data_IF_077801427750
#
_entry.id   IF_077801427750
#
_cell.length_a   1.000
_cell.length_b   1.000
_cell.length_c   1.000
_cell.angle_alpha   90.00
_cell.angle_beta   90.00
_cell.angle_gamma   90.00
#
_symmetry.space_group_name_H-M   'P 1'
#
loop_
_entity.id
_entity.type
_entity.pdbx_description
1 polymer ?
#
# COMPACT_ATOMS: atom_id res chain seq x y z
N UNK A 1 3.98 51.18 35.96
CA UNK A 1 4.17 50.08 36.89
C UNK A 1 3.81 48.98 35.67
N UNK A 2 4.72 47.79 36.15
CA UNK A 2 5.04 46.97 34.77
C UNK A 2 4.15 45.67 35.48
N UNK A 3 3.39 45.39 33.90
CA UNK A 3 2.65 44.13 34.38
C UNK A 3 2.48 43.79 32.77
N UNK A 4 3.60 43.56 31.93
CA UNK A 4 3.53 42.61 30.78
C UNK A 4 4.21 42.10 30.03
N UNK A 5 5.35 41.10 31.08
CA UNK A 5 5.79 40.42 30.80
C UNK A 5 5.20 39.07 31.05
N UNK A 6 4.51 38.73 32.05
CA UNK A 6 4.07 37.07 32.86
C UNK A 6 2.88 36.95 31.68
N UNK A 7 1.99 37.60 31.74
CA UNK A 7 0.96 37.65 30.51
C UNK A 7 0.87 37.19 29.41
N UNK A 8 1.69 38.07 28.54
CA UNK A 8 2.37 37.03 27.39
C UNK A 8 2.55 36.07 26.98
N UNK A 9 3.53 35.32 28.50
CA UNK A 9 4.28 34.01 28.33
C UNK A 9 3.14 33.15 28.60
N UNK A 10 2.71 33.24 30.01
CA UNK A 10 1.25 32.47 29.71
C UNK A 10 0.45 32.31 28.57
N UNK A 11 0.16 32.91 27.59
CA UNK A 11 -0.51 32.76 26.44
C UNK A 11 -0.03 32.15 25.72
N UNK A 12 1.47 32.19 25.35
CA UNK A 12 2.36 31.44 24.70
C UNK A 12 2.72 29.88 25.00
N UNK A 13 2.38 29.97 26.26
CA UNK A 13 2.42 28.45 26.68
C UNK A 13 1.51 27.30 26.55
N UNK A 14 -0.16 28.23 27.22
CA UNK A 14 -0.87 27.68 26.67
C UNK A 14 -1.32 28.07 25.13
N UNK A 15 -0.89 28.76 24.48
CA UNK A 15 -1.08 28.17 22.53
C UNK A 15 0.11 26.78 22.44
N UNK A 16 1.10 26.45 23.04
CA UNK A 16 1.79 26.17 22.69
C UNK A 16 1.73 24.37 23.11
N UNK A 17 0.76 24.52 24.09
CA UNK A 17 0.36 23.43 24.94
C UNK A 17 -0.68 23.04 24.57
N UNK A 18 -1.58 23.89 23.29
CA UNK A 18 -2.89 23.97 22.25
C UNK A 18 -2.52 23.33 21.61
N UNK A 19 -1.39 23.82 20.70
CA UNK A 19 -0.51 23.31 19.42
C UNK A 19 -0.52 21.81 19.87
N UNK A 20 0.03 21.47 21.16
CA UNK A 20 0.74 20.13 21.34
C UNK A 20 -0.19 18.86 21.38
N UNK A 21 -1.66 19.22 21.86
CA UNK A 21 -2.79 18.63 21.98
C UNK A 21 -3.32 18.29 20.57
N UNK A 22 -3.18 18.88 19.99
CA UNK A 22 -4.01 18.40 18.00
C UNK A 22 -3.13 17.37 17.39
N UNK A 23 -1.89 16.82 18.33
CA UNK A 23 -1.36 15.42 18.08
C UNK A 23 -1.72 14.64 18.76
N UNK A 24 -3.24 14.57 18.11
CA UNK A 24 -4.38 13.50 17.66
C UNK A 24 -3.52 12.23 17.14
N UNK A 25 -2.72 11.60 17.49
CA UNK A 25 -2.58 9.92 16.72
C UNK A 25 -3.89 9.57 16.15
N UNK A 26 -4.19 9.86 14.98
CA UNK A 26 -5.46 9.25 14.35
C UNK A 26 -5.05 8.19 14.50
N UNK A 27 -5.25 6.87 15.21
CA UNK A 27 -5.23 5.50 15.73
C UNK A 27 -6.39 5.61 14.61
N UNK A 28 -6.16 5.73 13.57
CA UNK A 28 -7.18 5.17 12.79
C UNK A 28 -6.93 3.84 11.95
N UNK A 29 -7.42 3.06 12.63
CA UNK A 29 -8.06 1.76 12.35
C UNK A 29 -8.89 1.67 10.90
N UNK A 30 -8.11 2.07 9.63
CA UNK A 30 -8.55 2.38 8.46
C UNK A 30 -9.36 1.12 7.97
N UNK A 31 -10.84 1.24 8.41
CA UNK A 31 -11.71 0.30 8.13
C UNK A 31 -11.25 0.03 6.50
N UNK A 32 -11.29 -1.21 6.30
CA UNK A 32 -10.82 -2.04 5.26
C UNK A 32 -11.87 -0.80 3.75
N UNK A 33 -10.60 -0.62 2.88
CA UNK A 33 -11.09 0.84 1.96
C UNK A 33 -12.06 0.23 0.98
N UNK A 34 -12.48 -0.74 0.94
CA UNK A 34 -13.67 -1.25 0.24
C UNK A 34 -15.26 -0.95 0.80
N UNK A 35 -14.97 -0.39 1.99
CA UNK A 35 -16.42 0.11 2.39
C UNK A 35 -17.05 1.44 2.60
N UNK A 36 -16.36 2.14 1.65
CA UNK A 36 -15.78 3.40 1.38
C UNK A 36 -16.89 3.59 -0.33
N UNK A 37 -18.28 3.59 -0.60
CA UNK A 37 -18.89 3.66 -1.71
C UNK A 37 -18.72 5.25 -1.88
N UNK A 38 -18.72 5.67 -3.17
CA UNK A 38 -19.16 7.19 -3.95
C UNK A 38 -18.19 8.26 -3.60
N UNK A 39 -16.76 8.01 -3.29
CA UNK A 39 -15.84 9.15 -3.03
C UNK A 39 -15.58 9.76 -4.18
N UNK A 40 -15.06 11.00 -3.98
CA UNK A 40 -14.44 11.61 -4.43
C UNK A 40 -12.99 10.83 -5.54
N UNK A 41 -12.84 11.30 -6.87
CA UNK A 41 -11.49 10.86 -7.35
C UNK A 41 -10.34 10.70 -6.40
N UNK A 42 -9.75 11.60 -5.89
CA UNK A 42 -8.60 11.76 -5.14
C UNK A 42 -8.58 10.57 -3.71
N UNK A 43 -10.03 10.53 -3.63
CA UNK A 43 -10.18 9.85 -1.98
C UNK A 43 -10.25 8.56 -2.64
N UNK A 44 -10.30 7.83 -3.73
CA UNK A 44 -10.52 6.64 -4.52
C UNK A 44 -9.45 6.52 -5.00
N UNK A 45 -8.51 7.12 -5.27
CA UNK A 45 -7.13 7.08 -5.75
C UNK A 45 -6.09 6.95 -4.02
N UNK A 46 -6.26 7.61 -3.26
CA UNK A 46 -5.42 6.94 -1.96
C UNK A 46 -5.52 6.04 -1.47
N UNK A 47 -6.76 5.38 -1.48
CA UNK A 47 -7.70 4.16 -1.09
C UNK A 47 -6.58 2.93 -1.67
N UNK A 48 -6.43 3.07 -2.79
CA UNK A 48 -5.85 2.47 -3.87
C UNK A 48 -4.43 2.00 -3.72
N UNK A 49 -4.16 3.45 -3.06
CA UNK A 49 -2.34 3.62 -2.92
C UNK A 49 -2.36 3.17 -1.43
N UNK A 50 -3.25 3.01 -0.53
CA UNK A 50 -3.22 2.35 0.94
C UNK A 50 -3.36 1.18 0.58
N UNK A 51 -4.40 0.42 -0.15
CA UNK A 51 -4.41 -1.26 -0.57
C UNK A 51 -2.66 -1.81 -1.16
N UNK A 52 -2.14 -1.07 -1.84
CA UNK A 52 -0.43 -1.18 -2.02
C UNK A 52 0.99 -1.56 -0.88
N UNK A 53 0.57 -0.44 0.33
CA UNK A 53 1.16 -0.21 0.98
C UNK A 53 0.64 -1.63 2.72
N UNK A 54 -0.76 -2.18 2.36
CA UNK A 54 -0.98 -2.88 3.29
C UNK A 54 -0.25 -4.22 2.98
N UNK A 55 0.64 -4.70 3.56
CA UNK A 55 1.34 -6.01 3.45
C UNK A 55 0.72 -6.77 4.17
N UNK A 56 0.81 -8.14 4.11
CA UNK A 56 0.24 -8.88 5.45
C UNK A 56 0.92 -10.24 5.54
N UNK A 57 2.44 -10.58 4.36
CA UNK A 57 2.83 -11.48 4.50
C UNK A 57 4.10 -11.18 5.02
N UNK A 58 4.64 -11.87 5.86
CA UNK A 58 6.00 -11.84 6.96
C UNK A 58 7.20 -11.34 5.82
N UNK A 59 7.68 -11.93 5.08
CA UNK A 59 9.08 -11.32 3.96
C UNK A 59 8.70 -12.51 2.30
N UNK A 60 9.21 -11.07 1.35
CA UNK A 60 9.16 -11.83 0.08
C UNK A 60 10.45 -11.05 -0.17
N UNK A 61 10.65 -12.42 -1.18
CA UNK A 61 11.95 -12.30 -1.92
C UNK A 61 12.42 -10.97 -2.27
N UNK A 62 13.43 -10.01 -2.51
CA UNK A 62 13.65 -9.25 -2.33
C UNK A 62 12.90 -8.03 -4.19
N UNK A 63 12.04 -6.87 -3.65
CA UNK A 63 11.18 -6.62 -4.86
C UNK A 63 9.96 -6.88 -5.32
N UNK A 64 9.86 -8.30 -4.26
CA UNK A 64 8.43 -9.13 -4.75
C UNK A 64 7.23 -8.10 -3.65
N UNK A 65 7.48 -7.21 -3.34
CA UNK A 65 6.59 -6.05 -2.11
C UNK A 65 5.92 -5.57 -4.07
N UNK A 66 4.48 -5.72 -4.02
CA UNK A 66 3.90 -5.00 -5.38
C UNK A 66 4.05 -3.48 -4.72
N UNK A 67 4.35 -2.50 -5.56
CA UNK A 67 4.17 -1.03 -5.14
C UNK A 67 3.23 -0.56 -6.40
N UNK A 68 3.19 1.36 -6.21
CA UNK A 68 3.27 2.00 -7.46
C UNK A 68 4.17 1.81 -8.95
N UNK A 69 5.25 1.48 -8.65
CA UNK A 69 5.99 1.09 -9.83
C UNK A 69 5.43 -0.26 -10.39
N UNK A 70 4.68 -1.10 -9.95
CA UNK A 70 4.10 -2.08 -10.65
C UNK A 70 4.99 -3.29 -11.63
N UNK A 71 6.40 -3.18 -10.74
CA UNK A 71 6.95 -4.22 -11.25
C UNK A 71 6.92 -4.88 -10.07
N UNK A 72 7.03 -6.16 -11.01
CA UNK A 72 7.47 -7.58 -10.22
C UNK A 72 9.12 -7.79 -10.93
N UNK A 73 10.03 -7.98 -9.88
CA UNK A 73 11.47 -8.47 -9.98
C UNK A 73 11.43 -9.78 -10.69
N UNK A 74 12.50 -10.16 -11.84
CA UNK A 74 12.50 -11.25 -12.91
C UNK A 74 13.75 -12.22 -11.21
N UNK A 75 12.76 -13.09 -11.06
CA UNK A 75 13.04 -14.25 -10.24
C UNK A 75 13.52 -14.97 -10.88
N UNK A 76 15.34 -15.73 -9.35
CA UNK A 76 16.00 -17.03 -9.81
C UNK A 76 14.62 -17.73 -9.62
N UNK A 77 14.65 -19.02 -10.13
CA UNK A 77 14.16 -20.24 -9.72
C UNK A 77 13.90 -20.44 -8.38
N UNK A 78 14.36 -20.25 -7.71
CA UNK A 78 14.63 -20.66 -6.33
C UNK A 78 13.40 -19.65 -5.38
N UNK A 79 13.81 -17.89 -5.84
CA UNK A 79 13.30 -17.09 -5.30
C UNK A 79 11.61 -16.88 -6.21
N UNK A 80 11.49 -17.62 -7.24
CA UNK A 80 10.24 -17.67 -7.64
C UNK A 80 9.16 -18.49 -7.18
N UNK A 81 10.52 -19.86 -6.50
CA UNK A 81 9.14 -20.84 -5.93
C UNK A 81 8.73 -20.48 -4.04
N UNK A 82 9.71 -19.21 -4.08
CA UNK A 82 9.46 -18.55 -2.51
C UNK A 82 8.35 -17.76 -2.64
N UNK A 83 8.41 -16.75 -4.07
CA UNK A 83 7.16 -16.02 -4.10
C UNK A 83 5.56 -16.84 -4.33
N UNK A 84 5.80 -17.60 -5.15
CA UNK A 84 4.68 -18.09 -5.40
C UNK A 84 4.08 -19.69 -3.77
N UNK A 85 4.73 -19.81 -3.56
CA UNK A 85 4.49 -20.77 -2.51
C UNK A 85 4.12 -20.19 -0.91
N UNK A 86 5.01 -19.22 -0.80
CA UNK A 86 5.14 -18.88 0.87
C UNK A 86 4.05 -17.51 0.89
N UNK A 87 3.68 -17.11 0.28
CA UNK A 87 2.19 -16.61 0.35
C UNK A 87 2.23 -14.79 -0.24
N UNK A 88 3.89 -14.66 -0.70
CA UNK A 88 3.94 -13.54 -1.49
C UNK A 88 2.67 -13.01 -2.84
N UNK A 89 2.83 -14.07 -3.64
CA UNK A 89 2.13 -14.12 -5.20
C UNK A 89 0.43 -13.65 -3.92
N UNK A 90 0.08 -14.44 -3.80
CA UNK A 90 -1.10 -14.66 -2.83
C UNK A 90 -1.68 -12.88 -2.11
N UNK A 91 -0.50 -12.67 -1.49
CA UNK A 91 -0.66 -11.27 -1.19
C UNK A 91 -0.60 -10.18 -1.83
N UNK A 92 0.34 -10.31 -3.37
CA UNK A 92 -0.14 -9.00 -4.32
C UNK A 92 -1.12 -9.37 -5.02
N UNK A 93 -2.15 -10.77 -5.33
CA UNK A 93 -3.33 -10.80 -6.09
C UNK A 93 -4.33 -9.84 -4.50
N UNK A 94 -4.19 -10.10 -3.73
CA UNK A 94 -5.12 -9.83 -2.56
C UNK A 94 -5.33 -7.76 -2.77
N UNK A 95 -3.96 -7.69 -2.84
CA UNK A 95 -3.35 -6.18 -3.12
C UNK A 95 -3.73 -5.12 -4.41
N UNK A 96 -3.94 -6.37 -5.62
CA UNK A 96 -4.46 -5.87 -6.88
C UNK A 96 -5.99 -5.79 -6.56
N UNK A 97 -6.76 -6.92 -5.89
CA UNK A 97 -7.54 -7.21 -6.21
C UNK A 97 -8.40 -5.88 -5.10
N UNK A 98 -7.83 -5.67 -4.01
CA UNK A 98 -8.02 -4.45 -3.27
C UNK A 98 -8.22 -3.07 -4.25
N UNK A 99 -6.72 -3.05 -4.94
CA UNK A 99 -6.92 -2.20 -5.81
C UNK A 99 -8.37 -1.33 -7.09
N UNK A 100 -8.58 -3.00 -7.49
CA UNK A 100 -9.51 -3.01 -8.52
C UNK A 100 -10.83 -2.53 -7.72
N UNK A 101 -11.23 -2.64 -6.83
CA UNK A 101 -12.19 -3.09 -6.03
C UNK A 101 -12.28 -1.25 -5.65
N UNK A 102 -11.81 -0.59 -5.64
CA UNK A 102 -11.82 1.22 -4.65
C UNK A 102 -11.27 1.59 -6.01
N UNK A 103 -10.57 1.68 -7.31
CA UNK A 103 -10.44 2.52 -8.07
C UNK A 103 -10.18 2.20 -9.26
N UNK A 104 -10.90 1.88 -10.78
CA UNK A 104 -10.80 1.73 -11.75
C UNK A 104 -10.99 2.43 -12.91
N UNK A 105 -10.38 2.66 -13.72
CA UNK A 105 -8.66 2.40 -14.32
C UNK A 105 -7.82 2.44 -13.27
N UNK A 106 -6.66 1.90 -12.45
CA UNK A 106 -5.90 2.35 -11.64
C UNK A 106 -4.62 1.80 -12.94
N UNK A 107 -3.72 2.64 -13.10
CA UNK A 107 -2.49 2.94 -13.89
C UNK A 107 -1.20 2.74 -13.35
N UNK A 108 -0.41 1.99 -13.12
CA UNK A 108 1.07 1.74 -12.59
C UNK A 108 1.83 2.61 -13.25
N UNK A 109 2.84 3.17 -12.85
CA UNK A 109 3.83 4.09 -13.09
C UNK A 109 4.34 3.59 -14.66
N UNK A 110 4.21 1.55 -14.59
CA UNK A 110 5.01 1.42 -15.66
C UNK A 110 3.83 1.37 -17.07
N UNK A 111 2.45 1.84 -16.90
CA UNK A 111 1.54 1.91 -17.29
C UNK A 111 0.49 0.75 -17.41
N UNK A 112 1.28 -0.33 -16.71
CA UNK A 112 0.43 -1.47 -16.99
C UNK A 112 -1.51 -1.15 -15.74
N UNK A 113 -2.31 -1.75 -16.29
CA UNK A 113 -3.75 -1.98 -15.86
C UNK A 113 -3.07 -3.26 -14.08
N UNK A 114 -4.17 -3.06 -13.02
CA UNK A 114 -4.32 -4.44 -12.35
C UNK A 114 -4.84 -5.62 -12.92
N UNK A 115 -5.27 -5.62 -14.39
CA UNK A 115 -5.26 -7.11 -15.13
C UNK A 115 -4.28 -7.29 -15.22
N UNK A 116 -3.40 -6.53 -16.18
CA UNK A 116 -1.85 -6.92 -16.42
C UNK A 116 -0.80 -7.53 -15.59
N UNK A 117 -0.95 -7.20 -14.45
CA UNK A 117 0.30 -7.50 -13.02
C UNK A 117 -0.55 -8.73 -12.74
N UNK A 118 -2.06 -8.59 -12.79
CA UNK A 118 -2.35 -10.17 -11.98
C UNK A 118 -2.34 -11.61 -12.80
N UNK A 119 -2.64 -11.07 -14.40
CA UNK A 119 -2.31 -12.73 -15.12
C UNK A 119 -0.80 -12.46 -15.58
N UNK A 120 0.10 -12.04 -15.05
CA UNK A 120 1.75 -12.37 -15.12
C UNK A 120 1.99 -12.73 -13.67
N UNK A 121 1.43 -12.91 -13.29
CA UNK A 121 1.28 -13.71 -11.57
C UNK A 121 1.13 -14.98 -11.34
N UNK A 122 -0.41 -15.04 -12.06
CA UNK A 122 -1.42 -15.98 -12.16
C UNK A 122 -0.17 -16.68 -12.97
N UNK A 123 0.39 -16.57 -14.90
CA UNK A 123 1.38 -17.06 -15.55
C UNK A 123 2.36 -17.65 -14.91
N UNK A 124 2.82 -17.35 -14.41
CA UNK A 124 4.36 -17.33 -13.67
C UNK A 124 4.01 -17.84 -12.60
N UNK A 125 3.08 -18.15 -11.61
CA UNK A 125 2.71 -19.18 -10.60
C UNK A 125 2.33 -20.23 -10.82
N UNK A 126 1.57 -20.64 -12.39
CA UNK A 126 1.02 -21.92 -12.76
C UNK A 126 2.67 -22.62 -12.51
N UNK A 127 2.01 -23.66 -11.60
CA UNK A 127 2.98 -25.22 -11.20
C UNK A 127 3.90 -25.76 -12.85
N UNK A 128 3.23 -25.34 -14.09
CA UNK A 128 3.94 -25.87 -15.21
C UNK A 128 4.85 -24.68 -15.34
N UNK A 129 4.62 -23.45 -15.25
CA UNK A 129 5.39 -22.51 -15.73
C UNK A 129 6.62 -22.35 -14.57
N UNK A 130 6.84 -22.85 -13.58
CA UNK A 130 7.69 -22.87 -12.68
C UNK A 130 8.64 -24.24 -12.90
N UNK A 131 8.07 -25.14 -13.42
CA UNK A 131 8.55 -26.61 -13.68
C UNK A 131 9.65 -26.62 -14.90
N UNK A 132 9.25 -25.44 -15.70
CA UNK A 132 9.82 -25.79 -17.05
C UNK A 132 10.70 -24.66 -17.36
N UNK A 133 11.35 -23.84 -15.99
CA UNK A 133 12.40 -22.53 -15.89
C UNK A 133 11.69 -21.39 -16.95
N UNK A 134 10.16 -21.09 -16.57
CA UNK A 134 9.35 -19.63 -17.09
C UNK A 134 9.33 -18.95 -16.02
N UNK A 135 10.16 -18.17 -15.12
CA UNK A 135 9.71 -17.46 -14.33
C UNK A 135 9.24 -16.27 -14.60
N UNK A 136 8.75 -15.34 -13.56
CA UNK A 136 8.71 -13.87 -13.39
C UNK A 136 10.84 -13.53 -13.72
#
# INVERSE_FOLDING_TARGET
MAMNGKLSLVLVFALLAALAVVSVRSDATFKDPRGMVNLANFQALNNALYCLDNKTAAVCPPGGYLNETGKIPQFSTADALVYCNEGCANQTLVQLKCVYDVYEPFRFNNNALVADIRNTIEAACDPTSILFGKHL
#
